data_IF_817775441849
#
_entry.id   IF_817775441849
#
_cell.length_a   1.000
_cell.length_b   1.000
_cell.length_c   1.000
_cell.angle_alpha   90.00
_cell.angle_beta   90.00
_cell.angle_gamma   90.00
#
_symmetry.space_group_name_H-M   'P 1'
#
loop_
_entity.id
_entity.type
_entity.pdbx_description
1 polymer ?
#
# COMPACT_ATOMS: atom_id res chain seq x y z
N UNK A 1 21.91 23.92 10.10
CA UNK A 1 21.63 23.25 8.42
C UNK A 1 20.26 24.56 8.06
N UNK A 2 20.61 24.90 6.74
CA UNK A 2 19.63 26.26 6.33
C UNK A 2 18.48 25.06 5.32
N UNK A 3 17.51 25.19 5.85
CA UNK A 3 16.28 24.44 5.11
C UNK A 3 16.18 25.02 3.87
N UNK A 4 16.95 24.18 2.67
CA UNK A 4 16.44 24.63 1.35
C UNK A 4 15.06 24.75 1.34
N UNK A 5 14.03 25.76 1.78
CA UNK A 5 12.68 25.91 0.87
C UNK A 5 12.71 26.57 -0.46
N UNK A 6 11.40 26.23 -0.84
CA UNK A 6 11.27 27.03 -2.25
C UNK A 6 11.53 28.82 -2.21
N UNK A 7 11.48 29.22 -3.35
CA UNK A 7 11.42 30.56 -3.12
C UNK A 7 10.43 31.12 -2.45
N UNK A 8 9.59 30.69 -1.55
CA UNK A 8 8.20 31.08 -1.12
C UNK A 8 8.21 30.89 0.74
N UNK A 9 9.55 29.91 0.98
CA UNK A 9 9.63 29.73 2.51
C UNK A 9 8.64 27.95 2.59
N UNK A 10 8.11 27.54 1.86
CA UNK A 10 6.94 26.69 1.96
C UNK A 10 7.81 25.07 2.13
N UNK A 11 7.49 24.12 2.60
CA UNK A 11 8.25 23.12 2.59
C UNK A 11 7.61 22.08 1.20
N UNK A 12 9.03 21.82 0.68
CA UNK A 12 8.81 20.81 -0.45
C UNK A 12 8.59 19.47 -0.17
N UNK A 13 7.57 19.01 -0.32
CA UNK A 13 7.74 17.40 -0.77
C UNK A 13 7.60 16.69 -1.90
N UNK A 14 8.24 15.91 -2.04
CA UNK A 14 8.72 14.93 -3.45
C UNK A 14 7.76 13.84 -3.46
N UNK A 15 7.04 13.99 -4.54
CA UNK A 15 6.41 12.42 -4.52
C UNK A 15 7.02 11.97 -5.84
N UNK A 16 6.60 10.62 -5.81
CA UNK A 16 7.18 9.87 -6.95
C UNK A 16 5.90 8.84 -7.16
N UNK A 17 5.55 8.70 -8.51
CA UNK A 17 4.05 8.33 -9.33
C UNK A 17 3.69 9.40 -9.69
N UNK A 18 2.57 9.36 -10.79
CA UNK A 18 1.67 10.45 -11.04
C UNK A 18 0.15 10.26 -11.74
N UNK A 19 -0.18 9.35 -10.97
CA UNK A 19 -1.60 8.96 -10.78
C UNK A 19 -2.83 9.70 -10.24
N UNK A 20 -3.72 9.19 -9.98
CA UNK A 20 -4.90 10.10 -9.61
C UNK A 20 -4.58 10.34 -8.04
N UNK A 21 -3.87 9.33 -7.29
CA UNK A 21 -3.69 9.58 -5.48
C UNK A 21 -2.50 10.72 -5.31
N UNK A 22 -1.69 11.08 -6.28
CA UNK A 22 -0.63 11.89 -6.55
C UNK A 22 -1.22 13.72 -6.85
N UNK A 23 -2.62 13.25 -8.08
CA UNK A 23 -3.78 14.75 -8.25
C UNK A 23 -4.09 14.64 -6.85
N UNK A 24 -5.12 14.30 -6.46
CA UNK A 24 -5.57 14.80 -5.17
C UNK A 24 -4.46 15.17 -4.17
N UNK A 25 -3.37 14.73 -3.57
CA UNK A 25 -2.10 15.45 -2.89
C UNK A 25 -2.16 16.49 -3.13
N UNK A 26 -2.28 17.15 -4.60
CA UNK A 26 -2.06 18.27 -4.88
C UNK A 26 -2.58 19.81 -4.29
N UNK A 27 -4.03 18.97 -4.33
CA UNK A 27 -5.29 19.50 -3.92
C UNK A 27 -4.91 19.96 -2.59
N UNK A 28 -4.91 18.95 -1.43
CA UNK A 28 -4.76 18.57 -0.28
C UNK A 28 -3.49 19.71 0.01
N UNK A 29 -2.15 19.64 -0.78
CA UNK A 29 -0.98 20.52 -0.36
C UNK A 29 -1.44 21.88 -0.38
N UNK A 30 -2.08 22.59 -1.58
CA UNK A 30 -2.38 24.01 -1.55
C UNK A 30 -3.10 24.57 -0.33
N UNK A 31 -4.35 23.82 0.25
CA UNK A 31 -4.95 24.11 1.25
C UNK A 31 -3.52 24.25 2.78
N UNK A 32 -2.85 22.99 2.94
CA UNK A 32 -1.51 22.89 3.76
C UNK A 32 0.03 24.25 3.25
N UNK A 33 -0.58 24.94 2.40
CA UNK A 33 1.14 25.31 1.99
C UNK A 33 1.90 24.79 1.94
N UNK A 34 2.05 23.83 1.38
CA UNK A 34 3.04 22.50 1.23
C UNK A 34 3.21 22.37 -0.78
N UNK A 35 4.55 22.44 -0.91
CA UNK A 35 4.94 22.53 -2.81
C UNK A 35 5.12 20.76 -2.41
N UNK A 36 4.63 20.52 -3.85
CA UNK A 36 4.74 19.30 -4.15
C UNK A 36 5.43 19.58 -5.34
N UNK A 37 6.74 18.43 -5.23
CA UNK A 37 7.27 18.34 -6.52
C UNK A 37 7.06 16.73 -7.16
N UNK A 38 6.82 16.48 -8.37
CA UNK A 38 6.42 15.42 -8.72
C UNK A 38 7.60 14.62 -9.46
N UNK A 39 7.50 13.33 -9.53
CA UNK A 39 8.17 12.33 -10.76
C UNK A 39 7.41 11.81 -11.35
N UNK A 40 7.36 12.06 -12.67
CA UNK A 40 6.28 11.80 -13.26
C UNK A 40 7.04 10.89 -14.86
N UNK A 41 6.40 9.63 -15.15
CA UNK A 41 6.65 8.95 -16.29
C UNK A 41 6.45 9.94 -17.38
N UNK A 42 4.92 11.11 -17.89
CA UNK A 42 4.51 11.48 -18.40
C UNK A 42 4.55 12.93 -18.29
N UNK A 43 4.47 13.70 -19.40
CA UNK A 43 3.99 15.24 -19.13
C UNK A 43 2.36 15.15 -19.01
N UNK A 44 1.64 13.99 -19.81
CA UNK A 44 0.77 14.40 -19.87
C UNK A 44 -0.29 13.43 -18.82
N UNK A 45 0.74 12.89 -17.72
CA UNK A 45 0.01 12.00 -16.44
C UNK A 45 -0.88 13.18 -15.57
N UNK A 46 -2.18 12.09 -15.12
CA UNK A 46 -2.84 12.89 -14.25
C UNK A 46 -2.48 13.85 -12.96
N UNK A 47 -1.33 13.75 -12.40
CA UNK A 47 -0.78 14.58 -12.26
C UNK A 47 -0.30 16.03 -12.40
N UNK A 48 0.83 15.24 -13.08
CA UNK A 48 1.42 16.65 -14.16
C UNK A 48 0.79 17.75 -14.96
N UNK A 49 -0.68 17.66 -14.84
CA UNK A 49 -1.41 18.42 -15.52
C UNK A 49 -1.78 19.37 -14.84
N UNK A 50 -1.24 19.47 -13.23
CA UNK A 50 -1.96 20.11 -11.98
C UNK A 50 -0.59 20.54 -10.97
N UNK A 51 0.48 19.83 -11.06
CA UNK A 51 1.42 20.30 -10.05
C UNK A 51 2.36 21.13 -11.13
N UNK A 52 2.90 21.96 -10.29
CA UNK A 52 3.55 23.16 -10.90
C UNK A 52 5.46 22.18 -11.42
N UNK A 53 5.89 21.75 -10.33
CA UNK A 53 7.25 21.18 -10.09
C UNK A 53 7.25 19.78 -10.78
N UNK A 54 7.07 19.59 -12.04
CA UNK A 54 7.15 18.41 -12.56
C UNK A 54 9.05 18.17 -13.06
N UNK A 55 9.23 16.86 -12.65
CA UNK A 55 10.14 16.14 -13.22
C UNK A 55 9.68 14.90 -13.72
N UNK A 56 10.04 14.91 -15.41
CA UNK A 56 9.63 13.28 -15.95
C UNK A 56 11.37 12.61 -15.92
N UNK A 57 10.82 11.62 -15.93
CA UNK A 57 12.09 10.39 -14.95
C UNK A 57 11.43 8.88 -15.02
N UNK A 58 11.81 7.40 -14.03
CA UNK A 58 11.67 6.43 -14.47
C UNK A 58 11.98 6.34 -12.64
N UNK A 59 10.97 5.73 -12.16
CA UNK A 59 10.83 5.91 -10.34
C UNK A 59 11.65 4.31 -10.21
N UNK A 60 12.27 3.60 -11.53
CA UNK A 60 13.31 2.87 -11.54
C UNK A 60 14.36 3.08 -11.35
N UNK A 61 15.11 4.02 -11.87
CA UNK A 61 16.28 4.92 -11.97
C UNK A 61 16.65 5.74 -10.92
N UNK A 62 17.78 5.28 -10.07
CA UNK A 62 18.24 6.09 -9.01
C UNK A 62 18.28 7.35 -9.31
N UNK A 63 19.06 8.04 -10.33
CA UNK A 63 19.11 9.20 -10.51
C UNK A 63 17.93 10.41 -10.52
N UNK A 64 16.90 9.68 -11.19
CA UNK A 64 16.09 10.27 -11.38
C UNK A 64 14.95 10.33 -10.23
N UNK A 65 15.24 9.45 -8.66
CA UNK A 65 15.14 9.62 -7.77
C UNK A 65 15.48 10.55 -7.23
N UNK A 66 16.92 10.74 -6.90
CA UNK A 66 17.95 11.38 -6.57
C UNK A 66 17.78 12.79 -7.11
N UNK A 67 17.35 13.02 -8.26
CA UNK A 67 16.69 14.68 -9.08
C UNK A 67 15.92 14.95 -7.91
N UNK A 68 14.35 14.10 -8.20
CA UNK A 68 13.01 14.55 -7.91
C UNK A 68 13.24 15.25 -6.28
N UNK A 69 14.44 14.10 -5.47
CA UNK A 69 14.71 13.96 -3.73
C UNK A 69 15.51 15.25 -3.65
N UNK A 70 16.43 16.33 -4.26
CA UNK A 70 17.56 17.21 -4.42
C UNK A 70 16.72 18.23 -3.44
N UNK A 71 16.83 18.71 -2.25
CA UNK A 71 16.64 19.72 -1.74
C UNK A 71 14.95 19.59 -1.14
N UNK A 72 14.43 18.71 -1.05
CA UNK A 72 13.22 18.20 -0.82
C UNK A 72 13.18 18.25 0.57
N UNK A 73 12.38 18.35 1.53
CA UNK A 73 11.82 18.72 2.73
C UNK A 73 11.07 16.71 3.41
N UNK A 74 10.76 15.79 2.61
CA UNK A 74 10.12 14.66 2.14
C UNK A 74 9.86 14.26 0.95
N UNK A 75 10.01 12.89 0.86
CA UNK A 75 10.05 12.31 -0.32
C UNK A 75 8.75 11.37 0.35
N UNK A 76 7.45 10.98 -0.49
CA UNK A 76 6.87 10.26 -0.46
C UNK A 76 6.25 9.20 -1.88
N UNK A 77 5.06 8.62 -1.88
CA UNK A 77 4.43 7.89 -3.03
C UNK A 77 3.39 7.82 -3.92
N UNK A 78 2.47 7.57 -4.57
CA UNK A 78 1.16 7.38 -5.00
C UNK A 78 0.99 5.99 -5.29
N UNK A 79 2.26 5.15 -5.35
CA UNK A 79 2.27 3.79 -5.38
C UNK A 79 3.19 3.17 -4.40
N UNK A 80 3.43 1.73 -4.61
CA UNK A 80 4.35 1.18 -4.00
C UNK A 80 5.57 0.24 -4.54
N UNK A 81 5.43 0.67 -5.63
CA UNK A 81 6.43 -0.26 -6.93
C UNK A 81 7.92 0.33 -6.84
N UNK A 82 8.42 0.99 -6.18
CA UNK A 82 9.70 1.78 -6.23
C UNK A 82 10.50 1.02 -5.48
N UNK A 83 11.72 0.46 -6.19
CA UNK A 83 12.65 -0.31 -5.65
C UNK A 83 13.16 0.04 -4.00
N UNK A 84 12.98 -1.10 -3.50
CA UNK A 84 13.49 -0.79 -2.03
C UNK A 84 14.72 -0.46 -1.96
N UNK A 85 15.83 -0.90 -2.11
CA UNK A 85 17.54 -0.95 -2.35
C UNK A 85 17.51 1.13 -2.70
N UNK A 86 16.85 1.67 -3.78
CA UNK A 86 16.92 2.91 -4.43
C UNK A 86 15.95 3.93 -2.83
N UNK A 87 15.30 3.73 -2.88
CA UNK A 87 14.73 3.98 -1.09
C UNK A 87 15.54 4.38 -0.26
N UNK A 88 16.86 3.22 0.43
CA UNK A 88 17.29 3.24 1.02
C UNK A 88 18.74 4.28 0.88
N UNK A 89 19.43 4.02 -0.29
CA UNK A 89 20.35 4.84 -1.32
C UNK A 89 19.74 6.52 -0.88
N UNK A 90 18.74 7.05 -0.89
CA UNK A 90 17.88 8.21 -0.41
C UNK A 90 18.37 8.43 0.71
N UNK A 91 18.08 7.26 1.42
CA UNK A 91 18.31 7.71 3.01
C UNK A 91 19.61 8.12 3.43
N UNK A 92 20.40 7.07 3.33
CA UNK A 92 21.83 6.62 3.29
C UNK A 92 22.60 7.27 2.49
N UNK A 93 22.11 8.99 2.07
CA UNK A 93 23.11 9.62 1.10
C UNK A 93 23.69 10.68 2.17
N UNK A 94 25.10 10.80 1.51
CA UNK A 94 26.21 11.23 2.35
C UNK A 94 26.00 12.89 2.42
N UNK A 95 25.73 13.21 1.18
CA UNK A 95 25.39 14.50 1.36
C UNK A 95 23.39 14.47 0.57
N UNK A 96 22.81 15.48 1.41
CA UNK A 96 21.88 16.21 1.59
C UNK A 96 20.67 14.52 1.60
N UNK A 97 20.94 13.72 2.79
CA UNK A 97 19.64 12.82 3.14
C UNK A 97 18.58 13.57 3.57
N UNK A 98 17.12 13.01 2.17
CA UNK A 98 16.19 13.41 2.58
C UNK A 98 15.34 12.17 3.28
N UNK A 99 14.51 12.62 4.63
CA UNK A 99 13.71 11.68 4.90
C UNK A 99 12.44 11.09 3.29
N UNK A 100 12.50 9.87 3.67
CA UNK A 100 11.31 8.92 2.70
C UNK A 100 10.43 8.49 3.71
N UNK A 101 8.88 8.35 3.29
CA UNK A 101 7.86 8.30 4.22
C UNK A 101 6.91 7.59 3.24
N UNK A 102 6.86 6.10 3.34
CA UNK A 102 7.11 5.23 4.19
C UNK A 102 8.72 4.65 4.03
N UNK A 103 9.27 4.83 5.53
CA UNK A 103 10.76 3.83 5.53
C UNK A 103 10.93 2.33 4.43
N UNK A 104 11.64 2.12 4.11
CA UNK A 104 12.04 0.87 3.10
C UNK A 104 11.69 -0.40 4.50
N UNK A 105 11.47 -0.32 5.48
CA UNK A 105 11.47 -1.00 6.10
C UNK A 105 9.83 -1.27 6.52
N UNK A 106 8.88 -0.32 6.28
CA UNK A 106 8.18 -0.81 6.40
C UNK A 106 7.39 -0.61 4.93
N UNK A 107 7.82 -0.17 4.00
CA UNK A 107 7.18 -0.43 2.79
C UNK A 107 7.44 -1.68 1.85
N UNK A 108 8.46 -2.46 2.56
CA UNK A 108 8.53 -4.12 2.35
C UNK A 108 6.80 -5.04 2.35
N UNK A 109 6.38 -4.48 3.10
CA UNK A 109 5.17 -5.06 3.73
C UNK A 109 3.79 -5.21 3.01
N UNK A 110 4.12 -3.65 2.12
CA UNK A 110 2.98 -3.52 0.95
C UNK A 110 3.49 -3.92 -0.30
N UNK A 111 5.09 -3.93 -0.63
CA UNK A 111 5.82 -4.47 -1.57
C UNK A 111 5.62 -6.04 -1.86
N UNK A 112 5.32 -6.87 -0.67
CA UNK A 112 5.47 -8.24 -0.90
C UNK A 112 4.89 -8.95 -0.21
N UNK A 113 3.52 -9.15 -0.79
CA UNK A 113 2.34 -9.78 0.20
C UNK A 113 3.21 -11.49 0.79
N UNK A 114 3.93 -12.10 0.59
CA UNK A 114 4.42 -13.41 1.55
C UNK A 114 5.00 -12.38 2.80
N UNK A 115 5.86 -11.43 2.85
CA UNK A 115 6.69 -11.35 3.57
C UNK A 115 5.56 -10.34 4.93
N UNK A 116 4.52 -9.55 4.23
CA UNK A 116 3.36 -9.30 4.40
C UNK A 116 2.82 -9.89 5.80
N UNK A 117 2.31 -11.38 4.99
CA UNK A 117 1.53 -12.08 5.79
C UNK A 117 2.66 -13.20 6.60
N UNK A 118 3.65 -13.01 6.43
CA UNK A 118 4.21 -13.55 7.95
C UNK A 118 4.32 -12.35 8.61
N UNK A 119 4.77 -11.39 8.48
CA UNK A 119 4.82 -10.27 9.99
C UNK A 119 3.80 -10.21 10.22
N UNK A 120 2.35 -9.92 9.40
CA UNK A 120 1.59 -9.66 10.06
C UNK A 120 0.97 -11.24 10.78
N UNK A 121 1.32 -12.19 10.88
CA UNK A 121 0.82 -13.78 11.78
C UNK A 121 1.94 -13.49 13.12
N UNK A 122 2.90 -12.85 12.74
CA UNK A 122 4.05 -12.69 14.12
C UNK A 122 3.47 -11.55 14.99
N UNK A 123 2.91 -11.06 14.58
CA UNK A 123 2.15 -9.89 15.49
C UNK A 123 1.13 -10.14 15.65
N UNK A 124 0.08 -11.72 15.52
CA UNK A 124 -1.28 -12.00 15.91
C UNK A 124 -2.02 -11.39 15.16
N UNK A 125 -1.62 -10.92 13.74
CA UNK A 125 -3.06 -10.16 13.53
C UNK A 125 -3.69 -11.36 12.57
N UNK A 126 -4.81 -11.03 12.46
CA UNK A 126 -5.84 -12.16 11.63
C UNK A 126 -5.81 -12.25 10.63
N UNK A 127 -5.11 -12.98 9.90
CA UNK A 127 -4.92 -13.47 8.63
C UNK A 127 -5.14 -14.64 7.94
N UNK A 128 -5.46 -14.57 6.82
CA UNK A 128 -6.19 -15.91 6.12
C UNK A 128 -4.91 -17.05 5.99
N UNK A 129 -5.07 -18.15 6.28
CA UNK A 129 -4.02 -19.38 5.98
C UNK A 129 -3.39 -19.30 4.33
N UNK A 130 -1.85 -19.67 4.67
CA UNK A 130 -1.45 -19.31 3.57
C UNK A 130 -0.29 -19.90 3.51
N UNK A 131 0.82 -20.05 2.46
CA UNK A 131 2.13 -20.75 2.38
C UNK A 131 2.53 -20.21 0.92
N UNK A 132 3.87 -19.79 1.40
CA UNK A 132 4.76 -19.70 0.19
C UNK A 132 4.61 -20.80 -0.80
N UNK A 133 4.50 -20.80 -2.20
CA UNK A 133 4.39 -21.78 -3.28
C UNK A 133 5.32 -21.94 -3.94
N UNK A 134 6.49 -22.44 -4.03
CA UNK A 134 7.86 -23.10 -4.34
C UNK A 134 8.17 -23.86 -5.58
N UNK A 135 7.04 -24.76 -5.56
CA UNK A 135 6.95 -26.07 -6.24
C UNK A 135 5.33 -26.35 -6.03
N UNK A 136 5.32 -27.97 -7.52
CA UNK A 136 3.77 -28.23 -7.55
C UNK A 136 3.55 -29.39 -5.69
N UNK A 137 4.49 -29.34 -5.69
CA UNK A 137 4.31 -30.29 -4.54
C UNK A 137 3.81 -29.27 -2.84
N UNK A 138 4.08 -28.07 -2.60
CA UNK A 138 3.63 -27.33 -2.03
C UNK A 138 1.94 -26.32 -2.30
N UNK A 139 1.96 -25.92 -3.44
CA UNK A 139 0.43 -26.07 -3.86
C UNK A 139 -0.08 -27.42 -3.96
N UNK A 140 -0.22 -28.83 -4.11
CA UNK A 140 -0.71 -29.86 -3.62
C UNK A 140 -0.94 -29.79 -1.95
N UNK A 141 0.21 -29.92 -1.14
CA UNK A 141 -0.27 -29.54 -0.03
C UNK A 141 -0.60 -28.52 1.08
N UNK A 142 -0.88 -27.52 0.19
CA UNK A 142 -1.28 -26.02 0.35
C UNK A 142 -3.19 -26.53 0.02
N UNK A 143 -3.45 -26.92 -1.09
CA UNK A 143 -5.01 -27.26 -1.52
C UNK A 143 -5.08 -27.96 -1.08
N UNK A 144 -4.79 -29.26 -0.29
CA UNK A 144 -5.60 -30.47 0.62
C UNK A 144 -5.85 -29.32 1.83
N UNK A 145 -4.84 -28.52 2.78
CA UNK A 145 -5.00 -27.97 3.77
C UNK A 145 -6.08 -27.00 3.91
N UNK A 146 -6.73 -26.65 3.14
CA UNK A 146 -7.25 -25.42 2.72
C UNK A 146 -8.84 -25.91 2.26
N UNK A 147 -8.88 -27.27 1.84
CA UNK A 147 -10.18 -27.98 1.38
C UNK A 147 -10.71 -27.40 -0.08
N UNK A 148 -9.58 -27.06 -0.73
CA UNK A 148 -9.60 -26.51 -2.02
C UNK A 148 -9.63 -25.37 -2.16
N UNK A 149 -10.19 -24.60 -0.92
CA UNK A 149 -10.63 -23.29 -0.86
C UNK A 149 -9.19 -22.43 -1.37
N UNK A 150 -8.77 -22.25 -2.51
CA UNK A 150 -7.49 -21.47 -2.95
C UNK A 150 -7.36 -20.46 -3.31
N UNK A 151 -6.88 -19.06 -3.09
CA UNK A 151 -6.43 -18.05 -3.59
C UNK A 151 -4.82 -17.74 -3.86
N UNK A 152 -4.63 -17.91 -5.30
CA UNK A 152 -3.04 -17.98 -5.93
C UNK A 152 -2.53 -16.26 -6.06
N UNK A 153 -1.64 -16.33 -5.80
CA UNK A 153 -1.35 -14.36 -5.57
C UNK A 153 0.46 -14.64 -5.85
N UNK A 154 0.61 -13.38 -7.08
CA UNK A 154 2.36 -13.09 -7.46
C UNK A 154 2.32 -12.71 -5.95
N UNK A 155 3.47 -12.99 -5.38
CA UNK A 155 4.01 -12.07 -3.67
C UNK A 155 4.18 -10.67 -4.00
N UNK A 156 4.41 -10.34 -5.68
CA UNK A 156 5.14 -8.74 -5.92
C UNK A 156 4.07 -8.84 -7.15
N UNK A 157 4.18 -7.07 -7.61
CA UNK A 157 3.94 -6.53 -8.66
C UNK A 157 2.48 -6.63 -9.07
N UNK A 158 1.11 -7.12 -7.98
CA UNK A 158 0.26 -7.39 -8.17
C UNK A 158 -0.51 -6.15 -7.56
N UNK A 159 -1.57 -5.66 -8.61
CA UNK A 159 -2.09 -4.58 -8.32
C UNK A 159 -3.69 -4.58 -9.04
N UNK A 160 -5.02 -3.97 -8.27
CA UNK A 160 -5.89 -4.03 -9.13
C UNK A 160 -6.60 -5.21 -9.63
N UNK A 161 -6.80 -6.17 -8.57
CA UNK A 161 -6.64 -7.54 -8.90
C UNK A 161 -5.84 -8.19 -10.05
N UNK A 162 -5.03 -7.66 -10.91
CA UNK A 162 -3.89 -8.24 -11.07
C UNK A 162 -2.64 -9.06 -10.45
N UNK A 163 -2.37 -9.97 -10.64
CA UNK A 163 -1.35 -10.80 -9.90
C UNK A 163 -2.66 -12.07 -8.97
N UNK A 164 -3.69 -12.40 -9.18
CA UNK A 164 -4.29 -13.13 -8.33
C UNK A 164 -5.11 -14.11 -9.01
N UNK A 165 -5.34 -15.42 -8.75
CA UNK A 165 -6.32 -16.33 -9.08
C UNK A 165 -6.72 -17.38 -8.66
N UNK A 166 -8.13 -17.33 -8.93
CA UNK A 166 -8.86 -18.53 -8.18
C UNK A 166 -8.89 -19.97 -8.89
N UNK A 167 -8.01 -21.19 -9.07
CA UNK A 167 -8.30 -22.02 -9.61
C UNK A 167 -9.23 -23.02 -8.57
N UNK A 168 -10.16 -23.11 -9.78
CA UNK A 168 -11.44 -24.21 -9.71
C UNK A 168 -11.24 -25.22 -9.24
N UNK A 169 -9.78 -26.24 -9.54
CA UNK A 169 -9.51 -27.50 -9.28
C UNK A 169 -7.65 -27.57 -8.97
N UNK A 170 -7.55 -28.78 -8.52
CA UNK A 170 -6.17 -28.64 -7.92
C UNK A 170 -5.04 -28.70 -9.42
N UNK A 171 -5.72 -29.65 -10.37
CA UNK A 171 -5.29 -29.42 -11.76
C UNK A 171 -4.55 -28.42 -12.34
N UNK A 172 -6.02 -27.66 -12.35
CA UNK A 172 -5.54 -26.02 -12.75
C UNK A 172 -4.79 -25.03 -11.76
N UNK A 173 -4.61 -25.71 -10.73
CA UNK A 173 -3.88 -25.00 -9.24
C UNK A 173 -2.28 -24.83 -10.22
N UNK A 174 -2.06 -26.15 -10.43
CA UNK A 174 -0.92 -27.08 -10.70
C UNK A 174 -0.55 -26.49 -12.06
N UNK A 175 -1.31 -26.29 -13.06
CA UNK A 175 -0.89 -26.11 -14.73
C UNK A 175 -0.37 -24.22 -14.05
N UNK A 176 -1.07 -23.62 -13.10
CA UNK A 176 -0.98 -21.99 -12.75
C UNK A 176 0.44 -22.05 -12.63
N UNK A 177 0.82 -22.79 -11.47
CA UNK A 177 2.24 -23.06 -11.09
C UNK A 177 3.40 -23.74 -11.98
N UNK A 178 3.11 -23.83 -12.63
CA UNK A 178 4.04 -24.62 -13.73
C UNK A 178 4.09 -23.37 -14.77
N UNK A 179 2.96 -22.63 -15.13
CA UNK A 179 2.59 -21.53 -16.36
C UNK A 179 3.54 -20.17 -15.91
N UNK A 180 3.13 -19.80 -14.40
CA UNK A 180 3.42 -18.43 -14.01
C UNK A 180 5.17 -18.26 -13.41
N UNK A 181 6.10 -17.83 -14.22
CA UNK A 181 7.25 -17.20 -13.75
C UNK A 181 7.42 -16.07 -12.67
N UNK A 182 7.07 -15.87 -11.52
CA UNK A 182 7.14 -15.35 -10.19
C UNK A 182 6.98 -15.77 -9.39
N UNK A 183 7.49 -15.26 -8.27
CA UNK A 183 7.53 -16.24 -7.11
C UNK A 183 6.01 -16.15 -6.31
N UNK A 184 5.41 -17.13 -5.79
CA UNK A 184 3.81 -17.13 -5.54
C UNK A 184 3.60 -17.66 -3.97
N UNK A 185 2.30 -17.21 -3.56
CA UNK A 185 2.18 -17.65 -2.53
C UNK A 185 0.53 -18.34 -2.20
N UNK A 186 0.14 -19.18 -2.02
CA UNK A 186 -1.56 -19.65 -2.00
C UNK A 186 -2.25 -18.76 -0.36
N UNK A 187 -2.80 -18.51 -0.51
CA UNK A 187 -3.97 -17.92 0.40
C UNK A 187 -5.06 -18.81 0.47
N UNK A 188 -6.06 -19.04 1.87
CA UNK A 188 -7.03 -19.32 1.73
C UNK A 188 -8.11 -18.65 1.77
N UNK A 189 -8.89 -18.94 0.11
CA UNK A 189 -9.88 -18.28 -0.24
C UNK A 189 -11.18 -18.16 1.16
N UNK A 190 -11.08 -16.30 1.67
CA UNK A 190 -12.51 -16.09 2.63
C UNK A 190 -13.77 -15.78 1.85
N UNK A 191 -14.74 -16.57 2.04
CA UNK A 191 -16.15 -16.06 1.59
C UNK A 191 -16.80 -15.36 2.61
N UNK A 192 -16.34 -13.95 1.99
CA UNK A 192 -16.44 -12.76 3.06
C UNK A 192 -17.83 -11.84 2.90
N UNK A 193 -18.30 -11.08 3.80
CA UNK A 193 -20.13 -10.49 3.62
C UNK A 193 -19.25 -9.28 3.00
N UNK A 194 -18.41 -8.80 3.25
CA UNK A 194 -18.10 -7.44 2.92
C UNK A 194 -16.49 -7.19 2.84
N UNK A 195 -16.09 -6.14 2.54
CA UNK A 195 -14.53 -5.38 2.43
C UNK A 195 -14.88 -4.03 3.08
N UNK A 196 -14.00 -3.87 4.29
CA UNK A 196 -13.52 -2.92 5.30
C UNK A 196 -12.04 -2.21 4.69
N UNK A 197 -11.87 -1.30 4.95
CA UNK A 197 -10.85 -0.10 5.22
C UNK A 197 -10.92 0.27 6.43
N UNK A 198 -9.58 -0.24 7.10
CA UNK A 198 -9.56 0.78 8.25
C UNK A 198 -8.04 1.65 8.35
N UNK A 199 -8.17 3.58 8.23
CA UNK A 199 -7.63 3.91 7.71
C UNK A 199 -6.64 4.74 9.10
N UNK A 200 -5.52 4.65 9.07
CA UNK A 200 -4.73 5.56 10.15
C UNK A 200 -3.41 6.52 9.28
N UNK A 201 -3.23 7.37 10.35
CA UNK A 201 -2.25 8.40 10.06
C UNK A 201 -1.11 8.49 10.84
N UNK A 202 -0.35 7.83 10.81
CA UNK A 202 1.04 8.27 12.31
C UNK A 202 2.12 9.36 11.41
N UNK A 203 2.94 10.37 12.43
CA UNK A 203 4.00 10.68 11.87
C UNK A 203 5.11 10.66 12.65
N UNK A 204 6.26 11.18 12.77
CA UNK A 204 7.54 10.42 13.31
C UNK A 204 7.99 10.43 14.92
N UNK A 205 6.84 11.15 15.64
CA UNK A 205 7.07 11.32 17.19
C UNK A 205 5.94 10.03 17.13
N UNK A 206 5.06 9.27 16.79
CA UNK A 206 4.70 7.81 17.18
C UNK A 206 3.43 8.53 17.22
N UNK A 207 2.59 9.66 17.15
CA UNK A 207 1.10 9.66 17.47
C UNK A 207 0.35 9.23 16.22
N UNK A 208 -0.60 8.84 16.87
CA UNK A 208 -1.41 7.91 15.62
C UNK A 208 -2.91 8.36 15.64
N UNK A 209 -3.44 8.63 14.67
CA UNK A 209 -5.06 9.03 14.31
C UNK A 209 -5.42 8.11 13.38
N UNK A 210 -7.10 7.92 13.85
CA UNK A 210 -7.97 6.62 12.89
C UNK A 210 -8.86 7.09 12.71
N UNK A 211 -9.35 7.61 11.47
CA UNK A 211 -10.67 7.49 10.59
C UNK A 211 -11.62 6.71 10.78
N UNK A 212 -12.91 6.98 10.76
CA UNK A 212 -13.68 6.43 10.38
C UNK A 212 -13.51 4.85 9.94
N UNK A 213 -13.83 3.70 9.74
CA UNK A 213 -14.04 2.43 9.07
C UNK A 213 -14.68 2.28 7.80
N UNK A 214 -14.41 2.30 6.53
CA UNK A 214 -14.97 2.53 5.20
C UNK A 214 -15.49 1.13 4.94
N UNK A 215 -16.51 1.09 4.58
CA UNK A 215 -16.93 -0.61 3.52
C UNK A 215 -16.38 0.19 2.38
N UNK A 216 -15.64 -0.72 1.72
CA UNK A 216 -15.37 -0.65 0.28
C UNK A 216 -16.20 -1.62 -0.64
N UNK A 217 -16.67 -1.21 -1.79
CA UNK A 217 -17.37 -1.93 -2.65
C UNK A 217 -16.35 -1.96 -3.62
N UNK A 218 -16.03 -3.10 -4.30
CA UNK A 218 -15.39 -3.54 -5.54
C UNK A 218 -16.09 -3.93 -6.68
N UNK A 219 -15.56 -3.46 -7.84
CA UNK A 219 -15.64 -3.89 -9.22
C UNK A 219 -14.71 -4.22 -9.77
N UNK A 220 -14.07 -5.53 -10.42
CA UNK A 220 -13.33 -6.17 -10.80
C UNK A 220 -12.14 -5.63 -10.22
N UNK A 221 -11.81 -5.64 -9.41
CA UNK A 221 -10.61 -5.49 -8.51
C UNK A 221 -10.44 -4.00 -8.11
N UNK A 222 -11.17 -2.99 -8.69
CA UNK A 222 -11.23 -1.93 -8.57
C UNK A 222 -12.29 -1.18 -7.67
N UNK A 223 -12.11 -0.55 -6.00
CA UNK A 223 -12.95 0.39 -5.35
C UNK A 223 -13.92 1.19 -6.20
N UNK A 224 -14.96 1.31 -6.51
CA UNK A 224 -16.22 1.99 -7.13
C UNK A 224 -16.84 2.80 -5.84
N UNK A 225 -16.95 2.26 -5.14
CA UNK A 225 -17.24 2.66 -4.06
C UNK A 225 -17.33 2.74 -2.64
N UNK A 226 -17.20 3.86 -2.03
CA UNK A 226 -16.54 3.94 -0.63
C UNK A 226 -17.67 4.58 0.77
N UNK A 227 -17.93 3.60 1.23
CA UNK A 227 -19.29 4.31 2.05
C UNK A 227 -18.84 4.65 3.60
N UNK A 228 -18.59 5.89 4.17
CA UNK A 228 -17.99 6.07 5.71
C UNK A 228 -18.83 7.41 6.39
N UNK A 229 -19.49 6.67 7.95
CA UNK A 229 -18.51 5.28 8.29
C UNK A 229 -19.47 4.05 7.51
N UNK A 230 -18.43 2.69 7.89
CA UNK A 230 -19.38 1.56 7.48
C UNK A 230 -20.28 1.53 8.43
N UNK A 231 -21.49 0.66 7.56
CA UNK A 231 -22.65 0.01 8.70
C UNK A 231 -22.26 -0.87 9.02
N UNK A 232 -21.29 -0.91 10.46
CA UNK A 232 -20.50 -2.33 11.10
C UNK A 232 -21.29 -1.89 12.50
N UNK A 233 -21.38 -2.85 13.45
CA UNK A 233 -21.37 -2.65 14.96
C UNK A 233 -20.27 -1.62 15.43
N UNK A 234 -20.52 -1.08 16.30
CA UNK A 234 -19.40 -0.07 16.92
C UNK A 234 -17.97 -0.77 17.36
N UNK A 235 -17.91 -1.74 18.02
CA UNK A 235 -17.20 -3.29 19.20
C UNK A 235 -16.20 -3.24 17.55
N UNK A 236 -16.58 -3.99 16.35
CA UNK A 236 -16.14 -4.22 15.12
C UNK A 236 -15.46 -3.22 14.34
N UNK A 237 -16.15 -1.93 14.52
CA UNK A 237 -15.37 -0.36 14.11
C UNK A 237 -14.33 -0.24 14.80
N UNK A 238 -14.55 -0.70 16.35
CA UNK A 238 -13.17 -0.37 16.94
C UNK A 238 -12.10 -1.12 17.34
N UNK A 239 -12.57 -2.40 17.01
CA UNK A 239 -11.19 -3.88 16.88
C UNK A 239 -10.49 -3.31 15.11
N UNK A 240 -11.66 -3.03 14.44
CA UNK A 240 -10.47 -2.35 12.76
C UNK A 240 -9.50 -1.49 13.00
N UNK A 241 -10.02 -0.50 13.80
CA UNK A 241 -9.21 0.88 14.04
C UNK A 241 -7.87 0.36 14.85
N UNK A 242 -8.55 -0.67 15.90
CA UNK A 242 -7.23 -0.73 16.90
C UNK A 242 -6.11 -1.87 16.46
N UNK A 243 -6.42 -2.58 15.51
CA UNK A 243 -5.85 -3.56 14.44
C UNK A 243 -4.59 -2.68 13.74
N UNK A 244 -5.17 -1.39 12.94
CA UNK A 244 -4.89 -0.62 12.01
C UNK A 244 -3.55 0.31 12.98
N UNK A 245 -3.96 0.60 14.12
CA UNK A 245 -2.79 1.35 14.43
C UNK A 245 -2.13 0.50 15.63
N UNK A 246 -2.35 -0.91 15.59
CA UNK A 246 -1.21 -1.63 16.04
C UNK A 246 -0.26 -1.74 15.15
N UNK A 247 -0.95 -2.43 13.41
CA UNK A 247 0.05 -2.74 12.35
C UNK A 247 0.90 -1.29 12.04
N UNK A 248 0.43 -0.10 12.43
CA UNK A 248 1.33 1.09 11.72
C UNK A 248 1.87 1.22 13.11
N UNK A 249 2.17 1.46 14.08
CA UNK A 249 2.89 1.14 14.95
C UNK A 249 4.13 0.26 14.81
N UNK A 250 4.07 -1.34 14.87
CA UNK A 250 4.62 -2.46 14.84
C UNK A 250 5.36 -2.44 13.56
N UNK A 251 5.11 -2.05 12.92
CA UNK A 251 5.87 -1.54 11.14
C UNK A 251 6.30 -0.77 11.25
N UNK A 252 6.50 0.44 12.27
CA UNK A 252 7.03 1.63 12.11
C UNK A 252 6.56 2.59 10.73
N UNK A 253 5.15 2.44 10.67
CA UNK A 253 4.56 3.32 8.89
C UNK A 253 4.90 4.70 9.50
N UNK A 254 5.31 5.38 9.13
CA UNK A 254 4.91 7.33 8.67
C UNK A 254 4.33 7.55 7.45
N UNK A 255 3.42 8.29 7.67
CA UNK A 255 1.86 8.61 6.72
C UNK A 255 0.78 8.06 7.07
N UNK A 256 0.06 7.65 5.76
CA UNK A 256 -0.96 7.32 5.72
C UNK A 256 -0.69 5.66 5.84
N UNK A 257 -1.51 4.30 6.37
CA UNK A 257 -1.56 3.36 6.35
C UNK A 257 -3.37 2.75 6.08
N UNK A 258 -3.85 2.36 5.16
CA UNK A 258 -4.61 1.48 4.86
C UNK A 258 -4.76 0.10 5.17
N UNK A 259 -5.37 -0.63 6.17
CA UNK A 259 -5.24 -1.41 6.09
C UNK A 259 -6.90 -2.78 5.18
N UNK A 260 -7.09 -3.00 4.49
CA UNK A 260 -7.70 -3.77 3.86
C UNK A 260 -8.23 -5.20 5.01
N UNK A 261 -9.74 -5.32 4.98
CA UNK A 261 -10.16 -6.28 5.53
C UNK A 261 -11.33 -6.92 4.95
N UNK A 262 -11.45 -8.26 5.13
CA UNK A 262 -12.54 -9.31 4.88
C UNK A 262 -13.47 -9.04 6.43
N UNK A 263 -14.41 -8.81 5.92
CA UNK A 263 -15.42 -9.39 7.29
C UNK A 263 -16.52 -10.77 6.81
N UNK A 264 -16.10 -11.45 7.83
CA UNK A 264 -17.18 -12.85 7.30
C UNK A 264 -17.43 -12.93 8.76
N UNK A 265 -18.70 -13.29 9.03
CA UNK A 265 -19.35 -13.85 9.98
C UNK A 265 -19.26 -13.11 11.32
N UNK A 266 -18.86 -11.81 11.68
CA UNK A 266 -18.78 -10.82 12.48
C UNK A 266 -17.28 -10.79 12.90
N UNK A 267 -16.35 -11.16 11.72
CA UNK A 267 -15.17 -11.44 12.27
C UNK A 267 -14.01 -10.63 11.26
N UNK A 268 -13.07 -10.29 11.52
CA UNK A 268 -12.00 -9.54 10.14
C UNK A 268 -10.91 -10.83 10.06
N UNK A 269 -10.43 -10.17 8.65
CA UNK A 269 -9.37 -10.67 8.20
C UNK A 269 -8.44 -10.17 7.52
N UNK A 270 -7.17 -9.51 8.26
CA UNK A 270 -6.29 -8.79 6.63
C UNK A 270 -6.41 -8.98 5.16
N UNK A 271 -6.37 -8.48 4.35
CA UNK A 271 -6.82 -8.82 2.91
C UNK A 271 -5.32 -8.09 2.44
N UNK A 272 -4.90 -6.58 2.89
CA UNK A 272 -3.93 -6.18 1.76
C UNK A 272 -3.51 -5.32 2.93
N UNK A 273 -2.45 -4.26 2.72
CA UNK A 273 -1.91 -3.09 3.13
C UNK A 273 -1.52 -2.09 2.31
N UNK A 274 -2.04 -0.57 2.37
CA UNK A 274 -1.52 0.25 1.79
C UNK A 274 -0.65 1.50 2.06
N UNK A 275 0.15 1.26 1.73
CA UNK A 275 1.45 2.51 2.60
C UNK A 275 1.68 3.86 2.07
N UNK A 276 0.05 4.08 1.26
CA UNK A 276 -0.14 5.88 0.83
C UNK A 276 -1.14 5.96 0.58
N UNK A 277 -1.67 7.49 0.32
CA UNK A 277 -2.99 8.02 -0.20
C UNK A 277 -4.01 6.38 -0.56
N UNK A 278 -4.75 6.57 -0.22
CA UNK A 278 -5.97 4.74 -0.39
C UNK A 278 -7.41 5.53 -1.38
N UNK A 279 -7.81 4.62 -2.16
CA UNK A 279 -8.89 4.92 -2.77
C UNK A 279 -10.19 5.02 -1.75
N UNK A 280 -10.08 4.20 -0.40
CA UNK A 280 -10.92 4.24 -0.16
C UNK A 280 -11.13 5.46 0.89
N UNK A 281 -9.90 6.21 0.93
CA UNK A 281 -9.90 7.67 1.72
C UNK A 281 -10.41 8.91 0.78
N UNK A 282 -10.74 9.17 -0.45
CA UNK A 282 -10.96 10.00 -0.99
C UNK A 282 -12.40 10.79 -0.53
N UNK A 283 -13.18 10.49 0.13
CA UNK A 283 -13.68 11.41 0.80
C UNK A 283 -13.48 12.21 2.12
N UNK A 284 -11.90 11.82 2.59
CA UNK A 284 -11.48 12.70 3.40
C UNK A 284 -11.26 14.39 2.75
N UNK A 285 -11.12 14.35 2.03
CA UNK A 285 -11.25 15.44 1.35
C UNK A 285 -11.94 16.56 1.51
N UNK A 286 -13.23 16.03 1.62
CA UNK A 286 -14.72 17.04 1.90
C UNK A 286 -14.79 17.45 3.39
#
# INVERSE_FOLDING_TARGET
MVRVTNAYGMPVVAVVGDGQLARMLQTEAIELGVEVRLLAGTDDASAAQVVHDVRLGDYTDLEDLRRVAAGADAVTFDHEHVPNEHVQLLLDAPVDPVPVEPRPQALIYAQDKLEQRRRLRELGAPVPAFAAIESAADADAFWDSVDGEVCLKATRGGYDGKGVWFPASKSELLSLVEELDAPLMGERKIPFDRELSAMVARNRAGEIRAWPVVESIQDGGVCRVAISPAGIPDELARECRELACRIAEELDVTGVLAVELFEAGGEIRVNELAMRPHNTGHWTQD
#
